data_IF_943442992396
#
_entry.id   IF_943442992396
#
_cell.length_a   1.000
_cell.length_b   1.000
_cell.length_c   1.000
_cell.angle_alpha   90.00
_cell.angle_beta   90.00
_cell.angle_gamma   90.00
#
_symmetry.space_group_name_H-M   'P 1'
#
loop_
_entity.id
_entity.type
_entity.pdbx_description
1 polymer ?
#
# COMPACT_ATOMS: atom_id res chain seq x y z
N UNK A 1 20.37 -37.36 5.32
CA UNK A 1 20.99 -37.63 6.66
C UNK A 1 20.24 -38.31 7.79
N UNK A 2 21.07 -39.74 7.87
CA UNK A 2 20.17 -40.00 9.17
C UNK A 2 21.05 -39.61 10.02
N UNK A 3 20.32 -39.54 11.26
CA UNK A 3 21.26 -38.98 12.32
C UNK A 3 21.62 -40.10 13.50
N UNK A 4 21.73 -40.87 13.50
CA UNK A 4 22.16 -41.66 15.34
C UNK A 4 23.15 -41.49 15.51
N UNK A 5 23.30 -41.86 16.84
CA UNK A 5 24.42 -41.85 17.85
C UNK A 5 25.70 -41.53 17.69
N UNK A 6 26.06 -42.74 16.71
CA UNK A 6 27.32 -42.80 15.64
C UNK A 6 27.77 -41.91 14.56
N UNK A 7 26.73 -41.85 13.72
CA UNK A 7 26.93 -40.27 12.66
C UNK A 7 26.88 -39.27 13.58
N UNK A 8 26.35 -38.78 14.37
CA UNK A 8 26.58 -37.55 15.48
C UNK A 8 28.15 -37.31 15.48
N UNK A 9 28.54 -38.50 16.34
CA UNK A 9 30.08 -38.49 16.79
C UNK A 9 31.15 -38.54 15.93
N UNK A 10 30.71 -39.18 14.80
CA UNK A 10 31.80 -39.09 13.65
C UNK A 10 31.57 -38.11 12.72
N UNK A 11 30.50 -37.66 13.05
CA UNK A 11 30.72 -36.05 12.00
C UNK A 11 31.33 -34.41 12.97
N UNK A 12 30.86 -35.01 13.98
CA UNK A 12 31.24 -33.53 15.16
C UNK A 12 33.09 -34.25 15.02
N UNK A 13 33.57 -35.21 15.32
CA UNK A 13 34.63 -35.64 15.44
C UNK A 13 35.99 -35.46 14.38
N UNK A 14 34.81 -35.47 12.94
CA UNK A 14 35.32 -35.67 11.56
C UNK A 14 35.95 -36.73 11.12
N UNK A 15 35.73 -37.69 11.88
CA UNK A 15 36.22 -38.64 11.54
C UNK A 15 35.78 -39.85 10.79
N UNK A 16 36.73 -40.74 9.32
CA UNK A 16 35.82 -41.31 8.91
C UNK A 16 34.79 -40.42 7.35
N UNK A 17 33.89 -41.65 6.64
CA UNK A 17 33.35 -40.87 5.66
C UNK A 17 32.33 -40.02 6.16
N UNK A 18 31.84 -39.82 7.20
CA UNK A 18 30.67 -39.04 8.21
C UNK A 18 31.47 -37.57 8.28
N UNK A 19 32.87 -37.68 8.65
CA UNK A 19 33.44 -36.93 8.74
C UNK A 19 33.67 -36.17 7.11
N UNK A 20 33.64 -36.48 6.27
CA UNK A 20 33.83 -35.69 5.07
C UNK A 20 32.75 -35.55 4.21
N UNK A 21 31.61 -36.14 5.02
CA UNK A 21 29.94 -35.32 4.34
C UNK A 21 30.03 -34.14 5.35
N UNK A 22 30.42 -34.52 6.90
CA UNK A 22 30.65 -32.78 7.70
C UNK A 22 30.87 -31.78 7.02
N UNK A 23 31.91 -32.01 6.47
CA UNK A 23 32.76 -30.76 5.95
C UNK A 23 32.16 -30.47 4.63
N UNK A 24 31.50 -31.34 3.74
CA UNK A 24 30.93 -30.85 2.28
C UNK A 24 29.21 -30.09 2.88
N UNK A 25 29.33 -30.71 4.37
CA UNK A 25 27.45 -30.34 4.24
C UNK A 25 27.68 -28.56 4.84
N UNK A 26 28.78 -28.64 5.83
CA UNK A 26 28.57 -27.34 6.97
C UNK A 26 29.27 -26.38 5.49
N UNK A 27 29.96 -26.54 5.02
CA UNK A 27 30.23 -25.51 4.06
C UNK A 27 29.03 -24.93 2.91
N UNK A 28 28.39 -25.77 2.45
CA UNK A 28 27.17 -25.98 1.60
C UNK A 28 25.83 -24.72 3.09
N UNK A 29 26.17 -25.46 4.02
CA UNK A 29 25.04 -24.83 4.80
C UNK A 29 25.23 -23.42 5.55
N UNK A 30 26.87 -22.82 5.19
CA UNK A 30 26.78 -21.56 5.14
C UNK A 30 26.88 -20.75 4.31
N UNK A 31 27.40 -21.05 2.89
CA UNK A 31 27.12 -20.35 1.92
C UNK A 31 25.70 -20.19 1.32
N UNK A 32 24.76 -20.45 2.54
CA UNK A 32 23.35 -19.56 1.83
C UNK A 32 22.38 -20.42 0.93
N UNK A 33 23.53 -20.59 -0.23
CA UNK A 33 22.58 -20.48 -1.67
C UNK A 33 21.74 -21.78 -1.57
N UNK A 34 21.67 -22.61 -0.53
CA UNK A 34 21.00 -24.08 -0.80
C UNK A 34 20.24 -24.38 0.18
N UNK A 35 19.94 -24.00 1.26
CA UNK A 35 19.42 -24.31 2.77
C UNK A 35 18.47 -25.31 2.81
N UNK A 36 17.93 -25.71 1.93
CA UNK A 36 16.80 -26.61 1.46
C UNK A 36 17.38 -27.90 0.82
N UNK A 37 18.99 -28.27 0.13
CA UNK A 37 19.48 -29.39 -0.10
C UNK A 37 19.48 -30.06 1.03
N UNK A 38 20.02 -30.29 2.38
CA UNK A 38 19.68 -31.23 3.12
C UNK A 38 18.57 -31.38 4.49
N UNK A 39 18.26 -32.64 4.66
CA UNK A 39 16.86 -32.59 5.82
C UNK A 39 17.90 -33.93 6.38
N UNK A 40 17.88 -33.80 7.98
CA UNK A 40 17.93 -34.52 9.01
C UNK A 40 17.32 -35.07 9.00
N UNK A 41 17.03 -36.42 9.43
CA UNK A 41 16.17 -37.55 9.82
C UNK A 41 16.74 -38.26 11.18
N UNK A 42 16.06 -38.24 12.16
CA UNK A 42 16.04 -38.65 13.59
C UNK A 42 15.71 -39.55 13.73
N UNK A 43 16.63 -41.13 14.91
CA UNK A 43 15.95 -42.24 15.03
C UNK A 43 16.65 -42.37 16.29
N UNK A 44 17.22 -42.02 17.05
CA UNK A 44 18.03 -41.74 18.12
C UNK A 44 17.50 -40.85 18.89
N UNK A 45 17.38 -40.25 20.55
CA UNK A 45 17.79 -39.26 21.41
C UNK A 45 18.81 -39.67 21.96
N UNK A 46 19.18 -38.89 22.81
CA UNK A 46 20.44 -39.11 24.17
C UNK A 46 19.64 -39.24 25.20
N UNK A 47 20.55 -39.00 26.48
CA UNK A 47 19.53 -39.68 27.95
C UNK A 47 18.83 -38.42 28.39
N UNK A 48 19.44 -37.55 27.46
CA UNK A 48 18.22 -35.64 28.22
C UNK A 48 17.29 -36.00 27.60
N UNK A 49 16.67 -37.17 26.18
CA UNK A 49 15.54 -36.97 25.39
C UNK A 49 15.80 -36.30 24.47
N UNK A 50 17.11 -35.63 23.69
CA UNK A 50 17.55 -34.68 22.86
C UNK A 50 17.78 -35.63 21.92
N UNK A 51 17.20 -35.24 20.27
CA UNK A 51 18.18 -35.71 19.10
C UNK A 51 19.53 -35.68 18.84
N UNK A 52 19.93 -37.10 18.66
CA UNK A 52 21.41 -36.93 17.89
C UNK A 52 21.28 -36.07 16.96
N UNK A 53 22.19 -35.00 17.14
CA UNK A 53 22.35 -34.33 15.64
C UNK A 53 24.00 -33.71 15.86
N UNK A 54 24.41 -33.96 14.68
CA UNK A 54 25.99 -33.45 14.30
C UNK A 54 25.75 -31.21 14.56
N UNK A 55 26.52 -30.90 15.24
CA UNK A 55 26.59 -29.41 15.92
C UNK A 55 26.83 -28.64 15.11
N UNK A 56 26.78 -28.74 14.16
CA UNK A 56 26.80 -27.84 12.69
C UNK A 56 25.04 -28.03 12.01
N UNK A 57 24.27 -28.85 12.42
CA UNK A 57 22.71 -28.83 12.51
C UNK A 57 22.10 -28.62 13.48
N UNK A 58 22.80 -28.33 14.37
CA UNK A 58 21.64 -27.93 16.16
C UNK A 58 21.51 -26.49 15.82
N UNK A 59 19.94 -26.76 16.35
CA UNK A 59 19.34 -25.50 15.50
C UNK A 59 18.22 -25.50 14.78
N UNK A 60 18.65 -26.39 13.32
CA UNK A 60 18.06 -26.90 12.38
C UNK A 60 16.68 -27.14 12.56
N UNK A 61 15.72 -27.51 11.39
CA UNK A 61 14.49 -28.30 11.24
C UNK A 61 14.53 -29.41 10.78
N UNK A 62 14.55 -30.36 12.10
CA UNK A 62 14.67 -31.94 11.44
C UNK A 62 13.42 -32.47 11.46
N UNK A 63 13.16 -33.72 11.07
CA UNK A 63 12.10 -34.64 10.72
C UNK A 63 12.64 -35.91 11.82
N UNK A 64 11.45 -36.36 12.89
CA UNK A 64 11.63 -37.07 13.92
C UNK A 64 10.72 -38.56 13.62
N UNK A 65 11.58 -39.20 13.78
CA UNK A 65 10.89 -40.47 13.18
C UNK A 65 10.99 -42.00 14.76
N UNK A 66 11.16 -40.91 15.68
CA UNK A 66 11.62 -41.80 16.97
C UNK A 66 10.00 -41.80 17.72
N UNK A 67 9.28 -40.65 17.39
CA UNK A 67 8.30 -40.89 18.51
C UNK A 67 6.87 -41.95 17.63
N UNK A 68 6.70 -42.71 17.41
CA UNK A 68 5.37 -43.95 17.59
C UNK A 68 4.29 -42.49 17.03
N UNK A 69 3.40 -41.80 17.79
CA UNK A 69 2.64 -41.08 18.14
C UNK A 69 2.83 -40.20 17.05
N UNK A 70 3.68 -39.54 16.34
CA UNK A 70 4.26 -38.50 15.67
C UNK A 70 4.70 -39.03 13.96
N UNK A 71 4.60 -40.26 13.69
CA UNK A 71 5.64 -41.03 13.12
C UNK A 71 5.12 -40.83 11.95
N UNK A 72 3.60 -40.99 11.61
CA UNK A 72 2.84 -40.46 10.18
C UNK A 72 2.72 -39.23 9.74
N UNK A 73 2.60 -38.50 10.81
CA UNK A 73 3.40 -36.87 10.38
C UNK A 73 4.34 -36.80 9.91
N UNK A 74 5.34 -36.88 10.51
CA UNK A 74 6.88 -36.68 10.49
C UNK A 74 7.00 -37.42 8.93
N UNK A 75 6.75 -38.52 8.72
CA UNK A 75 6.77 -38.83 7.54
C UNK A 75 6.11 -38.33 6.39
N UNK A 76 4.92 -37.59 6.34
CA UNK A 76 4.55 -37.12 5.61
C UNK A 76 5.08 -35.75 4.86
N UNK A 77 5.86 -35.29 6.06
CA UNK A 77 6.63 -34.08 6.09
C UNK A 77 7.77 -34.73 5.28
N UNK A 78 8.45 -35.75 5.35
CA UNK A 78 9.47 -36.16 4.59
C UNK A 78 9.20 -36.16 3.47
N UNK A 79 7.92 -36.84 2.86
CA UNK A 79 7.60 -37.09 1.48
C UNK A 79 7.22 -35.54 0.85
N UNK A 80 6.42 -35.04 1.51
CA UNK A 80 6.28 -33.36 1.42
C UNK A 80 8.03 -32.56 0.50
N UNK A 81 8.57 -32.92 1.68
CA UNK A 81 10.35 -32.29 1.33
C UNK A 81 10.92 -33.07 -0.12
N UNK A 82 11.09 -34.18 -0.07
CA UNK A 82 11.23 -35.03 -1.39
C UNK A 82 10.71 -34.64 -2.37
N UNK A 83 9.71 -33.99 -2.25
CA UNK A 83 8.51 -33.36 -3.58
C UNK A 83 8.43 -31.91 -4.09
N UNK A 84 9.29 -31.89 -2.98
CA UNK A 84 9.06 -30.12 -2.99
C UNK A 84 7.52 -29.06 -2.96
N UNK A 85 6.88 -30.09 -2.32
CA UNK A 85 5.39 -29.70 -2.18
C UNK A 85 5.43 -29.08 -0.88
N UNK A 86 5.79 -28.55 -0.07
CA UNK A 86 5.76 -27.70 1.71
C UNK A 86 4.25 -27.35 1.77
N UNK A 87 3.82 -28.11 3.08
CA UNK A 87 2.40 -28.13 3.54
C UNK A 87 1.89 -26.45 3.50
N UNK A 88 2.89 -25.75 3.58
CA UNK A 88 2.17 -23.92 3.26
C UNK A 88 3.39 -23.98 2.35
N UNK A 89 2.10 -23.35 1.25
CA UNK A 89 2.77 -23.03 0.71
C UNK A 89 2.92 -20.60 0.60
N UNK A 90 3.93 -20.35 0.43
CA UNK A 90 4.35 -18.88 0.50
C UNK A 90 3.04 -18.55 -0.39
N UNK A 91 2.43 -17.76 0.09
CA UNK A 91 1.34 -16.60 -0.61
C UNK A 91 1.95 -15.71 -1.08
N UNK A 92 1.30 -15.52 -2.39
CA UNK A 92 1.44 -14.40 -3.50
C UNK A 92 1.80 -12.84 -3.13
N UNK A 93 2.68 -12.31 -3.18
CA UNK A 93 3.55 -10.79 -2.62
C UNK A 93 2.16 -10.00 -3.02
N UNK A 94 1.65 -9.52 -2.62
CA UNK A 94 0.69 -8.24 -1.87
C UNK A 94 1.20 -7.54 -3.22
N UNK A 95 0.35 -6.76 -3.85
CA UNK A 95 0.74 -5.64 -4.78
C UNK A 95 1.20 -3.97 -3.81
N UNK A 96 2.29 -3.09 -4.43
CA UNK A 96 3.07 -2.46 -3.75
C UNK A 96 2.09 -1.28 -3.52
N UNK A 97 1.63 -0.71 -2.01
CA UNK A 97 0.83 0.48 -2.22
C UNK A 97 0.37 1.46 -3.48
N UNK A 98 -0.64 1.35 -3.74
CA UNK A 98 -0.67 2.57 -4.87
C UNK A 98 -0.19 3.64 -4.67
N UNK A 99 0.49 4.58 -3.95
CA UNK A 99 0.64 5.84 -3.43
C UNK A 99 2.25 5.57 -3.33
N UNK A 100 2.70 4.89 -4.17
CA UNK A 100 4.37 4.38 -3.81
C UNK A 100 4.82 4.54 -5.60
N UNK A 101 3.57 4.71 -6.57
CA UNK A 101 4.25 4.65 -7.79
C UNK A 101 3.62 5.95 -8.22
N UNK A 102 3.43 7.18 -7.43
CA UNK A 102 3.24 8.21 -8.09
C UNK A 102 4.81 9.46 -8.13
N UNK A 103 5.17 9.77 -9.34
CA UNK A 103 5.79 10.36 -9.70
C UNK A 103 5.95 12.06 -9.16
N UNK A 104 6.04 11.96 -8.32
CA UNK A 104 5.66 12.93 -7.50
C UNK A 104 4.28 13.46 -6.84
N UNK A 105 4.02 12.82 -5.29
CA UNK A 105 2.90 12.98 -5.00
C UNK A 105 2.16 14.63 -5.63
N UNK A 106 1.96 15.40 -6.12
CA UNK A 106 1.25 16.80 -5.97
C UNK A 106 0.95 16.92 -4.95
N UNK A 107 1.56 17.51 -3.67
CA UNK A 107 1.58 17.85 -2.41
C UNK A 107 0.16 19.00 -2.72
N UNK A 108 -0.90 18.39 -2.74
CA UNK A 108 -1.97 19.61 -2.61
C UNK A 108 -2.31 20.29 -1.49
N UNK A 109 -2.09 21.33 -1.36
CA UNK A 109 -2.11 21.87 -0.70
C UNK A 109 -4.09 22.24 0.45
N UNK A 110 -4.56 21.45 -0.75
CA UNK A 110 -5.89 21.41 -0.04
C UNK A 110 -6.40 19.66 0.88
N UNK A 111 -4.95 19.08 0.69
CA UNK A 111 -5.03 17.67 1.30
C UNK A 111 -5.17 17.11 2.74
N UNK A 112 -4.71 18.28 3.37
CA UNK A 112 -4.69 18.44 5.13
C UNK A 112 -6.09 18.95 5.60
N UNK A 113 -6.36 19.74 4.69
CA UNK A 113 -8.19 20.44 4.81
C UNK A 113 -8.99 19.51 4.18
N UNK A 114 -8.67 19.03 3.46
CA UNK A 114 -10.03 17.89 3.12
C UNK A 114 -9.76 16.82 4.18
N UNK A 115 -8.71 16.50 4.29
CA UNK A 115 -8.79 14.92 5.36
C UNK A 115 -9.04 15.27 6.72
N UNK A 116 -9.15 16.62 7.25
CA UNK A 116 -9.81 17.22 8.70
C UNK A 116 -11.05 17.24 8.41
N UNK A 117 -11.79 17.79 7.25
CA UNK A 117 -13.14 18.19 6.90
C UNK A 117 -13.94 16.36 6.73
N UNK A 118 -12.89 15.42 6.20
CA UNK A 118 -13.44 14.52 5.63
C UNK A 118 -13.40 13.64 7.33
N UNK A 119 -12.79 13.73 8.32
CA UNK A 119 -12.74 13.10 9.61
C UNK A 119 -13.37 13.26 10.56
N UNK A 120 -13.81 14.61 10.36
CA UNK A 120 -15.07 15.80 11.17
C UNK A 120 -16.27 15.25 10.91
N UNK A 121 -16.56 15.02 9.60
CA UNK A 121 -17.96 14.76 8.72
C UNK A 121 -17.79 13.24 9.10
N UNK A 122 -17.47 11.96 9.37
CA UNK A 122 -17.69 10.47 9.71
C UNK A 122 -17.24 10.37 10.90
N UNK A 123 -16.86 11.17 12.05
CA UNK A 123 -17.07 11.23 13.17
C UNK A 123 -18.06 12.03 14.00
N UNK A 124 -18.84 12.59 13.19
CA UNK A 124 -20.08 13.22 13.34
C UNK A 124 -19.98 14.20 14.75
N UNK A 125 -18.33 15.01 13.81
CA UNK A 125 -18.09 16.41 15.03
C UNK A 125 -18.79 17.72 14.97
N UNK A 126 -19.17 18.44 15.96
CA UNK A 126 -20.03 19.85 15.46
C UNK A 126 -19.41 20.61 14.57
N UNK A 127 -17.94 20.34 14.38
CA UNK A 127 -17.07 21.84 14.21
C UNK A 127 -16.68 20.87 12.31
N UNK A 128 -17.75 20.05 11.77
CA UNK A 128 -17.53 19.83 10.76
C UNK A 128 -17.73 20.64 9.56
N UNK A 129 -18.92 21.50 9.88
CA UNK A 129 -19.06 22.76 8.83
C UNK A 129 -18.15 23.84 8.82
N UNK A 130 -17.76 24.04 9.39
CA UNK A 130 -16.34 24.52 9.88
C UNK A 130 -15.12 24.18 9.17
N UNK A 131 -14.99 23.21 9.19
CA UNK A 131 -14.05 22.39 8.54
C UNK A 131 -14.03 22.39 7.07
N UNK A 132 -15.64 21.94 6.26
CA UNK A 132 -15.23 22.06 5.68
C UNK A 132 -15.58 23.24 4.58
N UNK A 133 -16.20 24.35 5.51
CA UNK A 133 -16.27 25.73 4.93
C UNK A 133 -14.95 25.76 4.71
N UNK A 134 -13.70 26.04 5.38
CA UNK A 134 -12.31 25.79 5.66
C UNK A 134 -11.69 25.56 4.00
N UNK A 135 -11.70 23.84 4.04
CA UNK A 135 -11.25 23.31 3.00
C UNK A 135 -11.96 23.63 1.92
N UNK A 136 -13.44 24.12 1.61
CA UNK A 136 -13.86 24.68 -0.31
C UNK A 136 -13.49 26.13 0.09
N UNK A 137 -12.81 26.94 1.12
CA UNK A 137 -11.71 28.19 0.52
C UNK A 137 -10.92 27.91 0.15
N UNK A 138 -9.88 26.58 0.56
CA UNK A 138 -8.76 26.49 0.17
C UNK A 138 -8.71 26.48 -1.31
N UNK A 139 -9.88 25.33 -1.80
CA UNK A 139 -10.56 25.04 -3.14
C UNK A 139 -10.27 25.87 -3.96
N UNK A 140 -11.00 26.90 -3.70
CA UNK A 140 -11.19 28.67 -4.13
C UNK A 140 -10.21 28.98 -4.48
N UNK A 141 -9.41 29.23 -3.31
CA UNK A 141 -7.90 29.80 -3.42
C UNK A 141 -7.20 29.51 -4.73
N UNK A 142 -7.04 27.88 -4.66
CA UNK A 142 -6.26 27.20 -5.85
C UNK A 142 -7.24 27.39 -6.62
N UNK A 143 -7.95 27.62 -7.33
CA UNK A 143 -8.46 27.70 -8.52
C UNK A 143 -7.96 28.68 -9.27
N UNK A 144 -8.02 30.08 -8.64
CA UNK A 144 -6.96 31.21 -9.11
C UNK A 144 -5.58 30.25 -10.12
N UNK A 145 -4.92 29.74 -9.82
CA UNK A 145 -3.75 29.34 -10.55
C UNK A 145 -3.93 28.64 -12.27
N UNK A 146 -5.55 28.15 -12.19
CA UNK A 146 -6.16 27.68 -13.18
C UNK A 146 -6.64 28.70 -14.30
N UNK A 147 -6.71 30.21 -13.64
CA UNK A 147 -6.83 31.42 -14.86
C UNK A 147 -5.93 31.43 -15.81
N UNK A 148 -6.30 31.68 -16.91
CA UNK A 148 -5.11 31.52 -18.40
C UNK A 148 -4.79 31.98 -18.56
N UNK A 149 -3.32 32.58 -18.84
CA UNK A 149 -2.57 33.87 -19.03
C UNK A 149 -1.81 33.67 -20.75
N UNK A 150 -1.83 34.69 -21.31
CA UNK A 150 -0.96 34.62 -22.63
C UNK A 150 -1.41 34.39 -24.15
N UNK A 151 -2.47 35.12 -24.76
CA UNK A 151 -2.71 34.98 -25.83
C UNK A 151 -1.79 34.50 -26.87
N UNK A 152 -1.97 33.59 -27.63
CA UNK A 152 -1.46 32.82 -28.59
C UNK A 152 -1.33 31.68 -29.60
N UNK A 153 -0.52 30.68 -30.37
CA UNK A 153 -0.84 29.57 -31.09
C UNK A 153 -0.85 28.62 -29.63
N UNK A 154 -1.88 27.46 -29.91
CA UNK A 154 -1.60 26.26 -28.67
C UNK A 154 -2.75 26.84 -27.93
N UNK A 155 -3.88 27.54 -27.56
CA UNK A 155 -4.63 27.76 -26.60
C UNK A 155 -5.46 26.50 -26.50
N UNK A 156 -5.85 25.41 -27.00
CA UNK A 156 -6.54 24.46 -27.35
C UNK A 156 -5.91 23.44 -26.07
N UNK A 157 -4.50 23.49 -25.94
CA UNK A 157 -3.84 22.50 -25.72
C UNK A 157 -3.66 22.97 -23.95
N UNK A 158 -3.53 24.80 -23.36
CA UNK A 158 -3.96 25.40 -22.79
C UNK A 158 -4.84 24.68 -21.71
N UNK A 159 -5.51 25.05 -22.62
CA UNK A 159 -7.29 24.13 -21.73
C UNK A 159 -7.32 23.46 -21.37
N UNK A 160 -6.90 21.78 -22.46
CA UNK A 160 -7.04 20.72 -22.05
C UNK A 160 -6.05 20.32 -20.92
N UNK A 161 -4.72 20.78 -20.82
CA UNK A 161 -3.69 20.30 -19.73
C UNK A 161 -4.19 21.48 -18.61
N UNK A 162 -5.20 22.35 -18.61
CA UNK A 162 -5.49 22.98 -17.18
C UNK A 162 -7.06 22.31 -16.61
N UNK A 163 -7.23 21.55 -17.94
CA UNK A 163 -8.23 20.33 -17.16
C UNK A 163 -7.43 19.34 -16.63
N UNK A 164 -6.88 19.00 -17.27
CA UNK A 164 -5.81 17.53 -17.11
C UNK A 164 -5.33 17.80 -15.21
N UNK A 165 -5.17 18.95 -15.28
CA UNK A 165 -4.05 19.51 -14.21
C UNK A 165 -5.09 19.87 -13.02
N UNK A 166 -6.47 19.91 -13.06
CA UNK A 166 -7.38 19.63 -12.14
C UNK A 166 -7.76 18.50 -11.71
N UNK A 167 -7.63 17.38 -12.30
CA UNK A 167 -7.94 16.34 -12.17
C UNK A 167 -8.09 16.13 -10.45
N UNK A 168 -7.20 15.87 -9.75
CA UNK A 168 -6.50 15.83 -8.26
C UNK A 168 -7.30 16.71 -7.50
N UNK A 169 -7.83 17.85 -7.85
CA UNK A 169 -8.54 18.45 -6.90
C UNK A 169 -10.05 18.27 -7.53
N UNK A 170 -10.86 17.81 -8.32
CA UNK A 170 -11.93 17.03 -8.60
C UNK A 170 -12.06 16.03 -8.14
N UNK A 171 -11.15 15.03 -7.67
CA UNK A 171 -11.16 13.49 -7.18
C UNK A 171 -11.38 13.97 -5.63
N UNK A 172 -10.79 15.30 -4.99
CA UNK A 172 -10.33 15.62 -3.88
C UNK A 172 -12.13 15.68 -3.57
N UNK A 173 -13.21 16.67 -4.36
CA UNK A 173 -14.13 17.16 -4.36
C UNK A 173 -15.25 16.29 -4.73
N UNK A 174 -14.90 14.78 -5.36
CA UNK A 174 -15.77 13.79 -4.82
C UNK A 174 -15.75 13.13 -4.01
N UNK A 175 -14.50 12.76 -3.36
CA UNK A 175 -14.60 12.17 -1.85
C UNK A 175 -14.79 13.36 -1.20
N UNK A 176 -14.81 14.05 -0.63
CA UNK A 176 -15.52 15.21 -0.18
C UNK A 176 -17.25 15.19 -0.19
N UNK A 177 -17.44 15.23 -1.34
CA UNK A 177 -19.20 15.33 -1.49
C UNK A 177 -19.93 13.83 -1.29
N UNK A 178 -19.18 12.91 -1.60
CA UNK A 178 -19.97 11.71 -1.11
C UNK A 178 -20.09 11.68 0.62
N UNK A 179 -18.79 12.01 0.91
CA UNK A 179 -18.51 11.64 2.69
C UNK A 179 -19.58 13.00 3.44
N UNK A 180 -19.61 13.90 2.64
CA UNK A 180 -21.27 15.28 2.58
C UNK A 180 -22.63 13.94 2.70
N UNK A 181 -22.62 13.85 1.32
CA UNK A 181 -23.72 12.96 1.45
C UNK A 181 -24.28 12.17 2.55
N UNK A 182 -23.02 11.01 2.41
CA UNK A 182 -23.33 9.82 3.03
C UNK A 182 -23.64 9.85 4.70
N UNK A 183 -22.65 10.93 5.46
CA UNK A 183 -22.38 10.84 6.83
C UNK A 183 -23.06 12.29 7.32
N UNK A 184 -23.62 13.30 6.28
CA UNK A 184 -23.77 14.75 6.89
C UNK A 184 -24.73 15.17 5.95
N UNK A 185 -25.64 15.52 5.91
CA UNK A 185 -26.51 15.80 4.83
C UNK A 185 -27.80 16.49 5.50
N UNK A 186 -27.20 17.73 6.25
CA UNK A 186 -28.18 18.35 6.78
C UNK A 186 -28.00 20.30 6.05
N UNK A 187 -29.11 20.70 6.65
CA UNK A 187 -29.42 21.79 5.97
C UNK A 187 -27.98 22.88 6.30
N UNK A 188 -27.70 22.85 7.58
CA UNK A 188 -26.52 23.57 7.40
C UNK A 188 -25.38 23.35 6.52
N UNK A 189 -24.65 22.08 6.07
CA UNK A 189 -23.83 21.68 5.42
C UNK A 189 -24.52 22.14 3.55
N UNK A 190 -25.48 22.06 3.98
CA UNK A 190 -25.72 22.60 2.66
C UNK A 190 -25.77 23.74 2.08
N UNK A 191 -25.56 24.84 2.92
CA UNK A 191 -25.94 26.44 3.13
C UNK A 191 -24.24 26.11 2.81
N UNK A 192 -23.40 25.61 3.40
CA UNK A 192 -21.75 25.70 3.20
C UNK A 192 -21.68 25.33 1.77
N UNK A 193 -22.09 24.12 1.21
CA UNK A 193 -21.74 23.52 -0.43
C UNK A 193 -22.33 25.25 -1.26
N UNK A 194 -23.47 25.46 -0.92
CA UNK A 194 -24.39 27.05 -1.40
C UNK A 194 -23.14 27.49 -1.27
N UNK A 195 -23.08 28.27 -0.48
CA UNK A 195 -21.71 29.79 -0.21
C UNK A 195 -20.12 29.14 -1.21
N UNK A 196 -20.19 28.14 -1.24
CA UNK A 196 -18.90 27.73 -2.06
C UNK A 196 -19.53 27.55 -3.17
N UNK A 197 -20.54 27.23 -3.83
CA UNK A 197 -20.67 27.25 -5.43
C UNK A 197 -21.10 29.10 -5.76
N UNK A 198 -21.60 30.13 -4.86
CA UNK A 198 -21.73 31.69 -4.99
C UNK A 198 -20.10 32.11 -5.01
N UNK A 199 -18.93 31.53 -4.25
CA UNK A 199 -17.41 31.77 -4.73
C UNK A 199 -17.08 31.24 -5.39
N UNK A 200 -17.64 30.30 -6.35
CA UNK A 200 -17.31 29.68 -7.53
C UNK A 200 -17.77 30.53 -8.71
N UNK A 201 -18.79 31.17 -8.68
CA UNK A 201 -19.40 31.63 -9.72
C UNK A 201 -18.35 32.89 -10.51
N UNK A 202 -17.92 33.50 -9.63
CA UNK A 202 -16.80 34.25 -9.97
C UNK A 202 -15.88 33.88 -10.73
N UNK A 203 -15.67 32.96 -11.27
CA UNK A 203 -14.68 32.27 -12.04
C UNK A 203 -14.97 32.61 -13.15
N UNK A 204 -16.47 32.13 -13.87
CA UNK A 204 -17.15 32.53 -14.98
C UNK A 204 -16.81 33.44 -15.76
N UNK A 205 -16.43 34.47 -14.91
CA UNK A 205 -16.70 35.80 -15.55
C UNK A 205 -15.55 36.63 -15.52
N UNK A 206 -15.12 37.78 -16.42
CA UNK A 206 -13.18 37.95 -16.92
C UNK A 206 -13.69 38.95 -15.42
N UNK A 207 -12.86 38.95 -14.32
CA UNK A 207 -12.77 39.88 -13.06
C UNK A 207 -11.29 41.17 -13.29
N UNK A 208 -12.56 42.32 -13.26
CA UNK A 208 -12.07 43.98 -13.34
C UNK A 208 -11.66 43.96 -15.09
N UNK A 209 -11.08 45.04 -14.98
CA UNK A 209 -10.39 46.26 -16.36
C UNK A 209 -9.23 46.16 -16.80
N UNK A 210 -8.65 44.37 -15.91
CA UNK A 210 -7.21 44.87 -16.16
C UNK A 210 -7.27 43.51 -17.00
N UNK A 211 -7.00 44.08 -18.36
CA UNK A 211 -6.48 43.08 -19.05
C UNK A 211 -6.59 41.50 -19.55
N UNK A 212 -7.39 40.66 -18.85
CA UNK A 212 -7.99 39.59 -19.28
C UNK A 212 -8.48 39.61 -20.72
N UNK A 213 -8.08 38.96 -21.28
CA UNK A 213 -8.49 37.95 -22.35
C UNK A 213 -10.12 37.39 -21.68
N UNK A 214 -11.32 37.31 -22.98
CA UNK A 214 -12.85 36.78 -22.79
C UNK A 214 -12.48 35.42 -22.56
N UNK A 215 -11.09 34.73 -23.24
CA UNK A 215 -11.04 33.03 -23.24
C UNK A 215 -10.22 32.84 -21.62
N UNK A 216 -9.75 34.17 -20.82
CA UNK A 216 -8.63 33.64 -19.54
C UNK A 216 -9.44 32.64 -18.70
N UNK A 217 -11.11 32.99 -18.60
CA UNK A 217 -11.96 31.79 -17.36
C UNK A 217 -12.62 30.33 -18.48
N UNK A 218 -11.97 30.32 -19.94
CA UNK A 218 -13.12 29.35 -20.75
C UNK A 218 -12.79 28.31 -19.92
N UNK A 219 -11.86 27.67 -19.48
CA UNK A 219 -11.52 26.55 -18.48
C UNK A 219 -12.62 26.25 -17.70
N UNK A 220 -13.40 27.60 -16.98
CA UNK A 220 -14.21 27.15 -15.51
C UNK A 220 -15.36 27.10 -16.24
N UNK A 221 -15.98 27.58 -17.84
CA UNK A 221 -17.14 26.82 -18.33
C UNK A 221 -17.20 25.08 -18.17
N UNK A 222 -15.99 24.28 -18.19
CA UNK A 222 -15.86 22.92 -17.89
C UNK A 222 -15.45 22.83 -16.14
N UNK A 223 -14.65 23.49 -15.83
CA UNK A 223 -14.58 22.89 -14.22
C UNK A 223 -16.08 23.40 -13.40
N UNK A 224 -16.44 24.32 -13.59
CA UNK A 224 -17.64 24.95 -12.79
C UNK A 224 -18.74 23.77 -13.13
N UNK A 225 -18.82 23.07 -14.31
CA UNK A 225 -20.19 22.35 -14.62
C UNK A 225 -19.87 20.85 -14.08
N UNK A 226 -18.52 20.48 -14.33
CA UNK A 226 -18.20 19.28 -13.66
C UNK A 226 -18.66 19.08 -11.94
N UNK A 227 -17.77 20.07 -11.36
CA UNK A 227 -17.44 20.32 -9.48
C UNK A 227 -19.65 20.19 -9.27
N UNK A 228 -20.08 21.35 -10.40
CA UNK A 228 -21.71 21.46 -10.58
C UNK A 228 -22.45 19.85 -10.08
N UNK A 229 -21.97 19.32 -11.21
CA UNK A 229 -22.70 17.59 -12.08
C UNK A 229 -22.10 16.86 -10.59
N UNK A 230 -21.23 16.67 -10.64
CA UNK A 230 -20.38 16.12 -9.49
C UNK A 230 -21.19 16.07 -8.01
N UNK A 231 -21.90 17.40 -7.92
CA UNK A 231 -22.14 17.38 -6.42
C UNK A 231 -23.62 16.86 -6.47
N UNK A 232 -24.11 17.21 -7.67
CA UNK A 232 -25.73 16.76 -7.91
C UNK A 232 -26.04 15.08 -8.15
N UNK A 233 -25.06 14.62 -8.85
CA UNK A 233 -25.11 13.45 -8.98
C UNK A 233 -24.82 12.35 -7.95
N UNK A 234 -24.42 12.95 -6.51
CA UNK A 234 -24.02 11.95 -5.21
C UNK A 234 -25.20 12.16 -4.78
#
# INVERSE_FOLDING_TARGET
>A
MICDKKYAEKSDQRSGGAGTEAQIISASLYTKTDQNKFVAVVRERNADGHAYLPTYYKGRIYIDLIDEARYGEEFDRLLRWIYDRPLYAKPEMGKPPAFLNLDSPVKLTTAVPLRRAVDAIKAGRDQAEAFSEQYLDVIISELNQFVLEGGGENFDEKILKSIDDFIPYRNELVEFFINVATYRPTEAMAKVIHRFFEKLIVFNYPRDNRGYNNWSFDNFKFISNEIFCITLAL
#
